data_IF_494892936833
#
_entry.id   IF_494892936833
#
_cell.length_a   1.000
_cell.length_b   1.000
_cell.length_c   1.000
_cell.angle_alpha   90.00
_cell.angle_beta   90.00
_cell.angle_gamma   90.00
#
_symmetry.space_group_name_H-M   'P 1'
#
loop_
_entity.id
_entity.type
_entity.pdbx_description
1 polymer ?
#
# COMPACT_ATOMS: atom_id res chain seq x y z
N UNK A 1 11.90 -36.61 2.41
CA UNK A 1 12.42 -36.39 1.11
C UNK A 1 10.84 -36.38 0.05
N UNK A 2 10.87 -34.80 0.14
CA UNK A 2 9.22 -35.12 -0.72
C UNK A 2 9.96 -34.21 -2.10
N UNK A 3 8.99 -34.83 -3.07
CA UNK A 3 9.58 -34.30 -4.57
C UNK A 3 9.28 -32.81 -4.63
N UNK A 4 10.51 -32.25 -5.18
CA UNK A 4 10.15 -30.77 -5.77
C UNK A 4 8.89 -30.41 -6.29
N UNK A 5 8.25 -29.66 -5.11
CA UNK A 5 7.14 -29.01 -5.11
C UNK A 5 7.36 -27.78 -6.64
N UNK A 6 6.20 -27.90 -7.47
CA UNK A 6 6.27 -27.17 -8.30
C UNK A 6 6.54 -25.31 -7.83
N UNK A 7 7.17 -24.81 -8.55
CA UNK A 7 7.80 -23.47 -7.82
C UNK A 7 6.66 -22.40 -7.63
N UNK A 8 5.62 -22.62 -8.46
CA UNK A 8 4.47 -22.04 -8.00
C UNK A 8 3.64 -22.65 -7.12
N UNK A 9 3.64 -23.72 -6.68
CA UNK A 9 3.35 -23.80 -5.42
C UNK A 9 3.83 -23.94 -4.20
N UNK A 10 5.27 -23.39 -4.57
CA UNK A 10 5.93 -22.95 -2.99
C UNK A 10 5.67 -21.54 -3.06
N UNK A 11 5.20 -20.79 -4.06
CA UNK A 11 5.15 -19.16 -4.14
C UNK A 11 3.66 -19.00 -3.17
N UNK A 12 3.04 -19.83 -3.26
CA UNK A 12 1.23 -20.32 -2.84
C UNK A 12 1.33 -20.48 -1.39
N UNK A 13 2.49 -21.48 -0.59
CA UNK A 13 2.82 -22.21 0.34
C UNK A 13 3.17 -21.20 1.27
N UNK A 14 3.07 -21.46 2.70
CA UNK A 14 3.31 -21.02 3.69
C UNK A 14 4.98 -20.27 3.55
N UNK A 15 5.22 -19.24 3.59
CA UNK A 15 6.72 -18.74 3.52
C UNK A 15 7.26 -18.71 4.62
N UNK A 16 8.77 -18.72 5.11
CA UNK A 16 9.32 -18.67 6.15
C UNK A 16 8.99 -17.58 7.15
N UNK A 17 8.83 -16.46 7.00
CA UNK A 17 8.39 -16.04 7.88
C UNK A 17 6.92 -15.76 8.50
N UNK A 18 6.39 -16.51 8.26
CA UNK A 18 5.04 -17.04 8.22
C UNK A 18 5.17 -17.84 9.02
N UNK A 19 5.52 -19.15 8.72
CA UNK A 19 6.32 -20.29 9.47
C UNK A 19 6.31 -20.05 11.18
N UNK A 20 7.59 -18.67 11.10
CA UNK A 20 8.04 -18.26 12.28
C UNK A 20 7.55 -17.69 13.14
N UNK A 21 6.24 -17.07 12.87
CA UNK A 21 5.05 -16.23 13.68
C UNK A 21 4.25 -17.49 13.94
N UNK A 22 3.84 -18.46 13.13
CA UNK A 22 3.19 -20.33 13.38
C UNK A 22 3.54 -20.26 14.58
N UNK A 23 5.12 -20.49 14.92
CA UNK A 23 5.40 -20.89 16.17
C UNK A 23 5.58 -20.50 17.22
N UNK A 24 5.45 -19.14 16.25
CA UNK A 24 5.24 -17.91 18.18
C UNK A 24 3.89 -18.53 18.72
N UNK A 25 2.70 -18.28 17.67
CA UNK A 25 1.23 -18.72 18.02
C UNK A 25 0.99 -20.25 18.96
N UNK A 26 1.70 -20.84 18.42
CA UNK A 26 1.50 -22.19 18.75
C UNK A 26 2.74 -22.56 19.93
N UNK A 27 3.71 -22.23 20.55
CA UNK A 27 3.64 -22.03 21.91
C UNK A 27 2.87 -20.99 22.93
N UNK A 28 2.55 -19.67 22.50
CA UNK A 28 1.61 -19.62 23.27
C UNK A 28 0.62 -19.84 23.42
N UNK A 29 -0.17 -20.82 22.57
CA UNK A 29 -1.14 -21.66 22.99
C UNK A 29 -1.48 -22.45 24.02
N UNK A 30 0.17 -23.25 23.55
CA UNK A 30 0.75 -24.43 24.63
C UNK A 30 0.76 -23.64 25.90
N UNK A 31 1.30 -22.78 25.88
CA UNK A 31 1.29 -21.62 27.76
C UNK A 31 0.04 -21.29 28.00
N UNK A 32 -0.55 -21.01 27.10
CA UNK A 32 -2.46 -21.10 27.14
C UNK A 32 -2.71 -22.25 27.84
N UNK A 33 -2.40 -23.34 27.33
CA UNK A 33 -3.25 -24.45 28.45
C UNK A 33 -2.65 -24.97 29.18
N UNK A 34 -1.19 -25.00 29.91
CA UNK A 34 -0.81 -25.10 30.62
C UNK A 34 -1.36 -24.05 32.11
N UNK A 35 -1.24 -22.51 31.67
CA UNK A 35 -1.90 -21.83 32.50
C UNK A 35 -3.46 -22.30 33.11
N UNK A 36 -4.29 -22.73 32.47
CA UNK A 36 -5.78 -22.92 32.28
C UNK A 36 -5.64 -23.81 33.05
N UNK A 37 -4.79 -25.28 32.94
CA UNK A 37 -4.75 -26.13 34.30
C UNK A 37 -4.36 -25.91 35.72
N UNK A 38 -3.26 -25.36 35.99
CA UNK A 38 -2.41 -24.32 36.97
C UNK A 38 -3.40 -23.38 37.85
N UNK A 39 -4.50 -22.93 36.62
CA UNK A 39 -5.33 -22.01 37.26
C UNK A 39 -6.92 -22.60 37.77
N UNK A 40 -6.73 -24.02 37.61
CA UNK A 40 -7.90 -25.13 37.75
C UNK A 40 -9.24 -24.39 36.62
N UNK A 41 -9.29 -23.91 35.83
CA UNK A 41 -9.96 -23.38 35.00
C UNK A 41 -10.30 -25.07 33.98
N UNK A 42 -9.82 -26.01 33.78
CA UNK A 42 -9.21 -27.22 32.96
C UNK A 42 -9.10 -28.43 33.67
N UNK A 43 -9.78 -29.61 33.23
CA UNK A 43 -8.58 -30.71 33.82
C UNK A 43 -7.15 -31.06 33.27
N UNK A 44 -6.15 -31.70 33.83
CA UNK A 44 -4.45 -31.51 32.70
C UNK A 44 -5.22 -32.36 31.54
N UNK A 45 -4.87 -32.02 30.68
CA UNK A 45 -4.62 -33.03 29.58
C UNK A 45 -3.40 -33.24 29.24
N UNK A 46 -3.55 -34.90 28.81
CA UNK A 46 -2.39 -35.76 28.44
C UNK A 46 -1.62 -34.78 27.69
N UNK A 47 -0.38 -35.86 27.27
CA UNK A 47 0.37 -34.98 26.00
C UNK A 47 -0.22 -35.31 25.04
N UNK A 48 -0.83 -36.24 24.68
CA UNK A 48 -1.21 -36.75 23.29
C UNK A 48 -2.53 -35.48 23.05
N UNK A 49 -3.76 -35.60 24.14
CA UNK A 49 -4.34 -34.48 23.47
C UNK A 49 -3.71 -33.20 23.52
N UNK A 50 -3.14 -32.47 24.15
CA UNK A 50 -2.50 -31.09 23.59
C UNK A 50 -1.35 -31.66 22.32
N UNK A 51 -1.25 -32.30 21.66
CA UNK A 51 -0.21 -32.61 21.00
C UNK A 51 -1.52 -32.23 19.87
N UNK A 52 -2.87 -33.25 19.41
CA UNK A 52 -4.00 -33.13 18.73
C UNK A 52 -4.06 -31.54 18.29
N UNK A 53 -4.38 -30.67 19.89
CA UNK A 53 -5.40 -29.66 19.41
C UNK A 53 -3.67 -28.71 18.95
N UNK A 54 -2.81 -28.99 19.07
CA UNK A 54 -1.94 -27.92 18.60
C UNK A 54 -1.38 -28.17 17.28
N UNK A 55 -1.99 -29.63 17.00
CA UNK A 55 -2.13 -30.20 15.49
C UNK A 55 -3.21 -29.32 14.50
N UNK A 56 -4.23 -29.74 15.43
CA UNK A 56 -5.17 -28.66 14.84
C UNK A 56 -5.01 -27.49 14.39
N UNK A 57 -4.72 -26.34 15.72
CA UNK A 57 -4.45 -25.32 15.16
C UNK A 57 -3.19 -24.99 14.37
N UNK A 58 -2.42 -25.69 14.00
CA UNK A 58 -1.37 -25.26 13.11
C UNK A 58 -1.96 -25.80 11.58
N UNK A 59 -2.80 -26.84 11.41
CA UNK A 59 -3.66 -26.94 9.83
C UNK A 59 -4.77 -25.67 9.27
N UNK A 60 -5.53 -25.30 10.86
CA UNK A 60 -5.77 -23.85 10.19
C UNK A 60 -5.30 -22.85 10.17
N UNK A 61 -3.96 -22.56 10.82
CA UNK A 61 -2.60 -21.41 10.81
C UNK A 61 -2.38 -21.57 9.47
N UNK A 62 -2.22 -23.20 8.92
CA UNK A 62 -1.36 -22.99 7.63
C UNK A 62 -2.31 -22.67 6.54
N UNK A 63 -3.39 -23.14 6.54
CA UNK A 63 -4.82 -22.63 5.89
C UNK A 63 -5.15 -21.29 5.43
N UNK A 64 -5.51 -20.69 6.55
CA UNK A 64 -5.21 -19.40 6.67
C UNK A 64 -4.38 -18.45 5.89
N UNK A 65 -3.23 -18.51 6.30
CA UNK A 65 -2.16 -18.51 5.56
C UNK A 65 -1.75 -18.70 4.42
N UNK A 66 -2.11 -19.86 4.17
CA UNK A 66 -2.39 -20.23 2.41
C UNK A 66 -3.78 -19.04 1.51
N UNK A 67 -4.55 -18.93 2.22
CA UNK A 67 -5.56 -18.32 1.79
C UNK A 67 -5.52 -16.62 1.61
N UNK A 68 -4.41 -15.97 2.16
CA UNK A 68 -4.35 -14.76 2.43
C UNK A 68 -2.72 -15.10 1.08
N UNK A 69 -2.22 -15.56 1.29
CA UNK A 69 -1.32 -16.00 0.02
C UNK A 69 -1.89 -15.51 -1.49
N UNK A 70 -2.91 -16.93 -1.37
CA UNK A 70 -3.33 -16.71 -2.64
C UNK A 70 -4.67 -15.64 -3.44
N UNK A 71 -5.25 -15.15 -2.37
CA UNK A 71 -5.89 -13.81 -2.30
C UNK A 71 -4.99 -12.31 -2.72
N UNK A 72 -3.85 -12.52 -2.55
CA UNK A 72 -2.28 -11.43 -2.52
C UNK A 72 -1.71 -11.94 -4.06
N UNK A 73 -1.88 -13.11 -4.17
CA UNK A 73 -1.66 -13.58 -5.81
C UNK A 73 -2.70 -13.01 -6.84
N UNK A 74 -3.86 -12.97 -6.31
CA UNK A 74 -4.78 -12.82 -7.41
C UNK A 74 -4.87 -11.76 -7.45
N UNK A 75 -5.10 -10.70 -6.40
CA UNK A 75 -5.23 -9.12 -6.40
C UNK A 75 -3.83 -8.78 -7.31
N UNK A 76 -2.80 -9.21 -7.52
CA UNK A 76 -1.14 -8.66 -8.14
C UNK A 76 -2.04 -9.27 -9.36
N UNK A 77 -2.26 -10.27 -9.51
CA UNK A 77 -2.80 -10.97 -11.35
C UNK A 77 -3.82 -9.72 -11.95
N UNK A 78 -5.34 -9.55 -11.35
CA UNK A 78 -5.80 -8.66 -10.96
C UNK A 78 -5.64 -7.89 -11.89
N UNK A 79 -4.48 -6.82 -10.90
CA UNK A 79 -4.20 -5.40 -11.37
C UNK A 79 -3.19 -5.51 -12.55
N UNK A 80 -2.52 -6.42 -12.34
CA UNK A 80 -1.17 -6.77 -13.98
C UNK A 80 -2.26 -6.57 -15.24
N UNK A 81 -3.77 -7.59 -14.82
CA UNK A 81 -4.44 -7.50 -16.00
C UNK A 81 -5.13 -6.30 -16.64
N UNK A 82 -5.77 -5.87 -15.25
CA UNK A 82 -6.50 -4.53 -15.87
C UNK A 82 -5.45 -3.31 -16.21
N UNK A 83 -4.11 -3.41 -15.62
CA UNK A 83 -2.92 -2.51 -16.12
C UNK A 83 -3.22 -2.65 -17.75
N UNK A 84 -2.21 -4.20 -18.30
CA UNK A 84 -2.45 -4.30 -19.57
C UNK A 84 -3.86 -4.05 -20.57
N UNK A 85 -5.01 -4.38 -20.02
CA UNK A 85 -6.18 -3.94 -20.46
C UNK A 85 -5.91 -2.73 -21.01
N UNK A 86 -6.02 -1.83 -19.52
CA UNK A 86 -6.10 -0.57 -20.17
C UNK A 86 -5.34 0.45 -21.13
N UNK A 87 -4.18 -0.39 -21.03
CA UNK A 87 -3.08 0.28 -21.82
C UNK A 87 -3.30 -0.38 -23.24
N UNK A 88 -3.56 -1.21 -23.62
CA UNK A 88 -3.95 -1.78 -24.71
C UNK A 88 -4.97 -0.71 -25.35
N UNK A 89 -6.02 -1.05 -24.57
CA UNK A 89 -7.33 0.51 -24.77
C UNK A 89 -7.20 1.54 -25.40
N UNK A 90 -6.19 2.31 -24.11
CA UNK A 90 -5.60 3.70 -24.61
C UNK A 90 -4.86 3.49 -25.99
N UNK A 91 -3.99 2.54 -26.20
CA UNK A 91 -2.92 2.12 -27.10
C UNK A 91 -3.87 2.09 -28.34
N UNK A 92 -4.88 1.08 -28.85
CA UNK A 92 -5.68 1.17 -29.75
C UNK A 92 -6.57 2.44 -29.86
N UNK A 93 -7.23 2.91 -29.26
CA UNK A 93 -8.11 4.06 -29.07
C UNK A 93 -7.40 5.90 -28.82
N UNK A 94 -6.22 5.90 -29.73
CA UNK A 94 -5.49 7.07 -29.64
C UNK A 94 -6.27 8.57 -30.11
N UNK A 95 -7.43 8.41 -31.17
CA UNK A 95 -8.29 9.47 -31.19
C UNK A 95 -9.46 9.84 -29.93
N UNK A 96 -9.60 8.85 -29.31
CA UNK A 96 -10.60 8.86 -28.31
C UNK A 96 -9.76 10.19 -27.15
N UNK A 97 -8.54 8.89 -26.78
CA UNK A 97 -7.81 9.96 -25.85
C UNK A 97 -7.40 11.41 -26.58
N UNK A 98 -6.78 11.72 -27.50
CA UNK A 98 -6.06 13.09 -28.12
C UNK A 98 -8.01 13.75 -28.00
N UNK A 99 -8.97 13.27 -28.14
CA UNK A 99 -10.31 14.21 -27.78
C UNK A 99 -10.36 14.55 -25.99
N UNK A 100 -9.64 13.74 -25.13
CA UNK A 100 -9.67 13.33 -23.81
C UNK A 100 -8.70 14.47 -23.43
N UNK A 101 -7.68 14.76 -24.41
CA UNK A 101 -6.36 15.50 -23.59
C UNK A 101 -6.93 16.68 -24.63
N UNK A 102 -7.53 17.31 -25.54
CA UNK A 102 -7.42 18.30 -26.21
C UNK A 102 -8.87 18.86 -25.17
N UNK A 103 -10.20 18.46 -24.43
CA UNK A 103 -10.91 18.76 -23.89
C UNK A 103 -10.56 19.05 -23.06
N UNK A 104 -9.58 18.16 -21.58
CA UNK A 104 -9.19 18.49 -20.38
C UNK A 104 -7.98 20.00 -21.13
N UNK A 105 -7.18 19.94 -22.49
CA UNK A 105 -6.35 21.51 -22.21
C UNK A 105 -7.38 22.51 -22.03
N UNK A 106 -8.68 22.55 -23.17
CA UNK A 106 -9.71 23.43 -23.49
C UNK A 106 -9.93 23.89 -22.36
N UNK A 107 -10.29 23.17 -21.03
CA UNK A 107 -10.51 23.44 -19.81
C UNK A 107 -10.10 23.92 -19.07
N UNK A 108 -8.62 23.97 -19.00
CA UNK A 108 -7.61 24.71 -17.78
C UNK A 108 -7.71 25.73 -18.75
N UNK A 109 -7.37 25.65 -20.17
CA UNK A 109 -6.87 27.67 -20.66
C UNK A 109 -7.63 28.30 -20.67
N UNK A 110 -9.06 27.95 -20.47
CA UNK A 110 -10.22 28.54 -20.28
C UNK A 110 -10.12 29.11 -18.91
N UNK A 111 -9.36 28.36 -17.84
CA UNK A 111 -9.10 29.23 -16.68
C UNK A 111 -8.60 30.18 -16.70
N UNK A 112 -8.32 31.56 -15.72
CA UNK A 112 -7.73 32.23 -15.65
C UNK A 112 -6.50 32.16 -14.84
N UNK A 113 -4.83 32.57 -15.61
CA UNK A 113 -3.80 32.71 -14.99
C UNK A 113 -3.51 32.01 -13.78
N UNK A 114 -4.16 32.82 -12.68
CA UNK A 114 -4.69 33.44 -11.41
C UNK A 114 -5.01 31.71 -10.85
N UNK A 115 -6.38 31.45 -11.74
CA UNK A 115 -6.97 30.19 -11.68
C UNK A 115 -6.64 29.11 -11.27
N UNK A 116 -5.83 28.97 -12.80
CA UNK A 116 -4.98 27.73 -12.95
C UNK A 116 -3.81 27.38 -12.33
N UNK A 117 -3.13 28.85 -11.76
CA UNK A 117 -2.42 29.12 -10.36
C UNK A 117 -3.00 28.01 -9.21
N UNK A 118 -4.27 28.86 -8.48
CA UNK A 118 -4.27 28.78 -7.89
C UNK A 118 -5.23 26.90 -7.43
N UNK A 119 -5.57 27.06 -8.65
CA UNK A 119 -6.14 24.95 -8.95
C UNK A 119 -5.21 24.35 -8.72
N UNK A 120 -3.40 24.63 -9.27
CA UNK A 120 -2.49 23.46 -9.22
C UNK A 120 -2.09 23.75 -7.53
N UNK A 121 -2.40 24.90 -6.61
CA UNK A 121 -1.60 25.26 -5.54
C UNK A 121 -3.08 24.10 -4.61
N UNK A 122 -3.86 24.31 -4.74
CA UNK A 122 -5.00 23.89 -3.96
C UNK A 122 -4.81 22.46 -4.45
N UNK A 123 -5.06 21.24 -5.72
CA UNK A 123 -4.98 20.25 -5.96
C UNK A 123 -3.36 20.09 -4.90
N UNK A 124 -2.45 20.26 -5.24
CA UNK A 124 -1.23 20.08 -4.72
C UNK A 124 -1.30 20.50 -3.15
N UNK A 125 -2.41 20.79 -2.52
CA UNK A 125 -2.38 21.12 -0.97
C UNK A 125 -3.25 20.09 -0.82
N UNK A 126 -4.30 19.43 -1.38
CA UNK A 126 -5.20 18.55 -0.88
C UNK A 126 -4.69 17.05 -0.88
N UNK A 127 -3.94 16.55 -2.26
CA UNK A 127 -3.10 15.21 -2.32
C UNK A 127 -1.86 15.15 -1.84
N UNK A 128 -1.30 15.94 -1.65
CA UNK A 128 0.10 16.10 -1.24
C UNK A 128 0.20 16.32 0.71
N UNK A 129 -0.83 17.07 1.07
CA UNK A 129 -1.00 17.63 2.23
C UNK A 129 -0.91 16.47 3.29
N UNK A 130 0.27 17.13 3.90
CA UNK A 130 0.89 15.62 5.21
C UNK A 130 -0.61 16.17 6.76
N UNK A 131 -0.90 16.77 6.63
CA UNK A 131 -1.84 17.02 7.14
C UNK A 131 -2.97 15.63 8.27
N UNK A 132 -2.27 14.63 7.76
CA UNK A 132 -2.38 13.18 8.35
C UNK A 132 -1.66 12.34 7.92
N UNK A 133 -0.67 11.81 8.87
CA UNK A 133 0.14 11.30 9.38
C UNK A 133 -0.61 9.62 9.34
N UNK A 134 -1.31 9.71 9.70
CA UNK A 134 -2.61 8.63 9.88
C UNK A 134 -3.02 8.19 8.41
N UNK A 135 -3.94 9.50 7.29
CA UNK A 135 -4.38 9.21 6.00
C UNK A 135 -3.21 8.54 5.33
N UNK A 136 -1.86 8.58 5.54
CA UNK A 136 -0.80 8.09 4.82
C UNK A 136 -0.29 6.70 5.19
N UNK A 137 -0.29 6.48 6.36
CA UNK A 137 -0.63 4.92 7.41
C UNK A 137 -1.63 4.42 6.62
N UNK A 138 -2.63 4.79 6.73
CA UNK A 138 -3.74 3.81 5.89
C UNK A 138 -3.81 3.65 4.41
N UNK A 139 -3.64 4.68 4.11
CA UNK A 139 -2.64 4.36 2.36
C UNK A 139 -1.69 2.98 2.42
N UNK A 140 -0.82 3.35 3.14
CA UNK A 140 0.38 2.15 2.96
C UNK A 140 -0.11 0.71 3.59
N UNK A 141 -0.43 0.46 4.68
CA UNK A 141 -1.51 -0.23 5.09
C UNK A 141 -2.42 -0.68 4.24
N UNK A 142 -3.38 -0.33 3.29
CA UNK A 142 -4.46 -0.68 2.31
C UNK A 142 -3.39 -1.14 1.28
N UNK A 143 -1.95 -0.60 0.64
CA UNK A 143 -1.38 -0.91 -0.51
C UNK A 143 -0.76 -2.49 -0.20
N UNK A 144 -0.43 -2.42 0.99
CA UNK A 144 0.29 -3.88 1.49
C UNK A 144 -0.07 -4.68 2.13
N UNK A 145 -1.53 -4.86 2.43
CA UNK A 145 -2.36 -5.80 2.64
C UNK A 145 -2.89 -6.30 1.46
N UNK A 146 -3.39 -5.18 0.13
CA UNK A 146 -3.81 -5.75 -1.09
C UNK A 146 -2.83 -6.52 -1.66
N UNK A 147 -1.55 -6.43 -1.60
CA UNK A 147 -0.16 -7.24 -2.29
C UNK A 147 0.22 -8.51 -0.87
N UNK A 148 -0.06 -8.10 -0.02
CA UNK A 148 0.06 -9.22 0.74
C UNK A 148 1.54 -9.75 1.13
N UNK A 149 1.86 -8.20 1.61
CA UNK A 149 3.51 -7.49 1.91
C UNK A 149 3.42 -7.25 3.31
N UNK A 150 4.10 -8.44 4.08
CA UNK A 150 4.04 -8.36 5.33
C UNK A 150 5.60 -6.99 5.78
N UNK A 151 5.18 -5.97 6.07
CA UNK A 151 6.17 -4.77 6.44
C UNK A 151 6.42 -4.14 8.41
N UNK A 152 7.72 -3.99 8.61
CA UNK A 152 7.53 -3.73 9.72
C UNK A 152 7.16 -2.07 9.78
N UNK A 153 6.64 -2.50 11.24
CA UNK A 153 5.96 -1.16 11.58
C UNK A 153 6.98 0.42 11.56
N UNK A 154 8.58 0.14 11.53
CA UNK A 154 9.34 0.87 11.74
C UNK A 154 9.30 1.16 10.45
N UNK A 155 9.52 0.59 9.13
CA UNK A 155 9.37 0.83 7.85
C UNK A 155 8.09 1.38 7.15
N UNK A 156 6.98 1.16 7.70
CA UNK A 156 5.71 1.44 7.43
C UNK A 156 5.74 3.24 7.99
N UNK A 157 6.27 3.78 9.56
CA UNK A 157 6.57 5.02 10.25
C UNK A 157 7.84 5.78 9.20
N UNK A 158 8.96 5.43 8.79
CA UNK A 158 9.72 5.85 7.84
C UNK A 158 9.45 5.85 6.62
N UNK A 159 8.39 5.23 6.20
CA UNK A 159 7.93 5.65 4.60
C UNK A 159 7.47 7.16 5.22
N UNK A 160 6.15 7.07 5.62
CA UNK A 160 4.72 7.77 5.98
C UNK A 160 6.04 9.29 6.80
N UNK A 161 6.78 9.29 7.24
CA UNK A 161 7.73 10.35 7.49
C UNK A 161 8.91 10.68 6.41
N UNK A 162 9.08 9.86 5.66
CA UNK A 162 10.18 10.57 4.75
C UNK A 162 9.66 10.66 2.94
N UNK A 163 8.56 9.64 2.88
CA UNK A 163 8.37 10.12 1.24
C UNK A 163 7.27 10.49 0.73
N UNK A 164 6.17 11.44 1.99
CA UNK A 164 5.51 12.30 1.73
C UNK A 164 6.66 13.69 1.74
N UNK A 165 7.31 13.66 2.94
CA UNK A 165 7.60 15.30 3.32
C UNK A 165 8.75 15.58 1.73
N UNK A 166 9.02 14.58 1.47
CA UNK A 166 10.24 14.47 -0.11
C UNK A 166 9.18 15.43 -1.53
N UNK A 167 7.75 14.04 -1.67
CA UNK A 167 7.13 14.25 -2.33
C UNK A 167 6.91 16.14 -2.85
N UNK A 168 6.20 16.89 -1.40
CA UNK A 168 5.69 17.99 -1.19
C UNK A 168 6.86 19.18 -1.39
N UNK A 169 8.26 18.74 -1.38
CA UNK A 169 9.81 19.58 -1.59
C UNK A 169 9.45 19.58 -3.05
N UNK A 170 9.53 18.37 -3.82
CA UNK A 170 9.81 18.03 -5.34
C UNK A 170 8.37 18.69 -6.04
N UNK A 171 7.64 18.73 -5.60
CA UNK A 171 6.18 19.09 -6.01
C UNK A 171 6.52 20.37 -6.24
N UNK A 172 6.53 21.82 -5.13
CA UNK A 172 7.08 22.88 -4.75
C UNK A 172 8.15 22.91 -5.77
N UNK A 173 9.27 22.60 -5.83
CA UNK A 173 10.53 22.81 -6.72
C UNK A 173 9.58 22.96 -8.12
N UNK A 174 9.00 22.13 -8.45
CA UNK A 174 8.35 21.58 -9.94
C UNK A 174 7.91 22.68 -10.29
N UNK A 175 6.71 23.34 -9.66
CA UNK A 175 5.84 24.42 -9.04
C UNK A 175 6.42 25.62 -9.33
N UNK A 176 7.65 25.93 -9.00
CA UNK A 176 8.68 27.32 -8.66
C UNK A 176 9.03 27.26 -9.88
N UNK A 177 9.26 26.17 -10.78
CA UNK A 177 10.66 26.36 -11.66
C UNK A 177 9.37 26.19 -13.19
N UNK A 178 7.86 25.58 -13.24
CA UNK A 178 7.17 25.53 -14.08
C UNK A 178 5.66 26.73 -14.22
N UNK A 179 5.59 27.38 -12.54
CA UNK A 179 4.73 28.27 -12.76
C UNK A 179 5.20 30.02 -13.46
N UNK A 180 6.29 30.48 -13.98
CA UNK A 180 6.60 31.51 -14.40
C UNK A 180 6.38 31.59 -15.76
N UNK A 181 6.67 30.16 -16.59
CA UNK A 181 5.84 29.71 -17.70
C UNK A 181 4.60 29.54 -17.71
N UNK A 182 4.15 29.64 -17.09
CA UNK A 182 2.45 29.19 -17.04
C UNK A 182 1.52 30.57 -16.99
N UNK A 183 2.02 31.18 -16.41
CA UNK A 183 1.15 32.42 -15.71
C UNK A 183 2.52 33.55 -15.36
N UNK A 184 2.65 34.28 -16.31
CA UNK A 184 3.77 35.38 -16.22
C UNK A 184 3.86 36.72 -15.16
N UNK A 185 2.38 36.91 -14.94
CA UNK A 185 1.71 37.95 -14.45
C UNK A 185 2.25 37.31 -12.64
N UNK A 186 1.95 36.02 -12.36
CA UNK A 186 2.53 35.80 -10.94
C UNK A 186 3.58 35.63 -10.98
N UNK A 187 4.88 35.34 -12.00
CA UNK A 187 6.06 35.62 -11.63
C UNK A 187 6.69 36.85 -11.35
N UNK A 188 5.75 38.41 -11.58
CA UNK A 188 6.55 39.82 -11.09
C UNK A 188 5.69 39.85 -9.58
N UNK A 189 4.67 39.02 -8.94
CA UNK A 189 4.33 39.41 -7.49
C UNK A 189 5.43 38.74 -6.88
N UNK A 190 5.80 37.41 -7.30
CA UNK A 190 6.60 36.77 -6.54
C UNK A 190 8.07 37.29 -6.62
N UNK A 191 8.75 38.20 -7.97
CA UNK A 191 10.10 38.85 -7.64
C UNK A 191 9.54 40.09 -6.96
N UNK A 192 8.80 40.43 -6.57
CA UNK A 192 8.31 41.87 -6.11
C UNK A 192 8.54 41.20 -4.89
N UNK A 193 7.99 39.91 -4.30
CA UNK A 193 8.39 39.36 -2.97
C UNK A 193 9.24 39.14 -2.20
N UNK A 194 10.35 39.19 -3.03
CA UNK A 194 11.75 38.69 -3.23
C UNK A 194 12.97 39.79 -3.16
N UNK A 195 11.92 41.19 -3.18
CA UNK A 195 12.99 41.99 -3.53
C UNK A 195 12.69 42.96 -1.85
N UNK A 196 11.78 42.83 -1.40
CA UNK A 196 11.76 43.24 0.40
C UNK A 196 12.33 41.82 1.22
#
# INVERSE_FOLDING_TARGET
YVKTVPLAAQMLDVRRSQKLEMVKVLKTEKARFRLEVEIGKSPPLSDEEVWWELRDKALELRDERRLENRKAFANLWSDLVFGISLFILLYFNQSKVALLKFTGYKIINNISDAGKAFLIILVTDIFLGYHSESGWQTLVEIILEHYGIEADESAIITFVCVVPVFMDACVKLWLFKKLPGLAPRVSNIFKEMRRH
#
